data_IF_845598245984
#
_entry.id   IF_845598245984
#
_cell.length_a   1.000
_cell.length_b   1.000
_cell.length_c   1.000
_cell.angle_alpha   90.00
_cell.angle_beta   90.00
_cell.angle_gamma   90.00
#
_symmetry.space_group_name_H-M   'P 1'
#
loop_
_entity.id
_entity.type
_entity.pdbx_description
1 polymer ?
#
# COMPACT_ATOMS: atom_id res chain seq x y z
N UNK A 1 19.90 29.38 11.09
CA UNK A 1 18.57 29.00 9.84
C UNK A 1 17.52 29.10 11.17
N UNK A 2 16.22 29.64 10.49
CA UNK A 2 14.94 30.03 10.93
C UNK A 2 14.65 28.56 11.64
N UNK A 3 14.33 28.43 12.68
CA UNK A 3 13.75 27.38 13.68
C UNK A 3 12.77 26.40 12.73
N UNK A 4 11.76 27.14 11.76
CA UNK A 4 11.02 27.04 11.01
C UNK A 4 11.84 25.86 9.65
N UNK A 5 12.90 26.51 9.44
CA UNK A 5 13.86 25.44 8.25
C UNK A 5 14.69 24.05 8.89
N UNK A 6 13.92 23.64 10.39
CA UNK A 6 14.09 22.36 10.70
C UNK A 6 13.23 21.54 11.06
N UNK A 7 12.19 21.72 10.15
CA UNK A 7 10.94 20.90 9.88
C UNK A 7 10.49 20.83 8.41
N UNK A 8 9.76 19.27 8.16
CA UNK A 8 9.32 19.19 6.90
C UNK A 8 7.98 19.72 7.05
N UNK A 9 7.15 20.51 6.07
CA UNK A 9 5.72 20.86 5.66
C UNK A 9 4.73 19.16 5.54
N UNK A 10 3.69 19.27 6.39
CA UNK A 10 2.67 18.31 7.03
C UNK A 10 1.61 19.18 6.74
N UNK A 11 0.86 19.43 5.86
CA UNK A 11 -0.44 20.44 5.92
C UNK A 11 -1.65 19.78 6.51
N UNK A 12 -1.79 18.28 6.54
CA UNK A 12 -2.48 17.92 6.38
C UNK A 12 -2.55 16.42 7.89
N UNK A 13 -1.90 16.26 8.41
CA UNK A 13 -1.09 16.16 9.69
C UNK A 13 -2.75 16.18 10.69
N UNK A 14 -3.37 15.26 11.43
CA UNK A 14 -4.34 15.30 12.49
C UNK A 14 -3.26 16.20 13.97
N UNK A 15 -2.03 16.21 13.68
CA UNK A 15 -1.42 17.33 14.96
C UNK A 15 -0.54 18.56 14.64
N UNK A 16 -0.87 18.74 13.35
CA UNK A 16 -0.19 19.45 12.46
C UNK A 16 -0.69 20.98 12.47
N UNK A 17 -1.88 20.96 12.61
CA UNK A 17 -2.78 22.16 12.81
C UNK A 17 -2.29 23.09 13.17
N UNK A 18 -2.02 22.90 15.02
CA UNK A 18 -1.57 23.16 15.55
C UNK A 18 0.15 23.80 15.91
N UNK A 19 0.73 23.45 14.84
CA UNK A 19 2.33 23.32 14.22
C UNK A 19 2.44 24.58 13.22
N UNK A 20 1.55 25.15 12.76
CA UNK A 20 1.38 25.80 11.62
C UNK A 20 1.92 25.20 10.50
N UNK A 21 1.24 23.83 10.39
CA UNK A 21 1.17 22.80 9.23
C UNK A 21 2.63 22.27 9.14
N UNK A 22 3.70 22.46 9.60
CA UNK A 22 5.11 21.54 10.11
C UNK A 22 4.68 20.24 10.57
N UNK A 23 5.97 19.57 10.29
CA UNK A 23 6.20 18.24 11.10
C UNK A 23 6.17 18.52 12.74
N UNK A 24 5.70 17.74 13.59
CA UNK A 24 6.05 17.84 15.40
C UNK A 24 7.62 17.24 15.21
N UNK A 25 8.44 16.72 14.67
CA UNK A 25 9.36 15.70 14.61
C UNK A 25 10.47 17.10 13.67
N UNK A 26 11.78 17.19 14.49
CA UNK A 26 12.68 17.62 13.52
C UNK A 26 13.05 16.83 12.48
N UNK A 27 13.90 17.95 11.21
CA UNK A 27 14.80 16.83 9.98
C UNK A 27 15.75 15.85 10.58
N UNK A 28 16.42 16.35 11.48
CA UNK A 28 17.48 15.42 12.48
C UNK A 28 16.93 14.28 13.06
N UNK A 29 15.70 14.29 14.24
CA UNK A 29 15.24 13.34 14.44
C UNK A 29 14.54 12.26 13.93
N UNK A 30 13.93 12.61 13.10
CA UNK A 30 13.56 11.36 11.55
C UNK A 30 14.46 10.72 10.54
N UNK A 31 15.78 11.82 10.44
CA UNK A 31 17.20 11.18 9.88
C UNK A 31 17.36 9.59 11.24
N UNK A 32 17.40 10.09 12.21
CA UNK A 32 17.97 9.57 13.35
C UNK A 32 17.20 8.06 13.03
N UNK A 33 15.66 8.66 13.01
CA UNK A 33 14.47 7.09 13.33
C UNK A 33 14.99 6.49 12.14
N UNK A 34 14.58 6.99 10.49
CA UNK A 34 14.95 6.55 9.99
C UNK A 34 16.40 5.30 9.79
N UNK A 35 17.78 5.63 10.07
CA UNK A 35 18.86 5.18 10.20
C UNK A 35 18.59 4.01 11.59
N UNK A 36 17.99 4.27 12.16
CA UNK A 36 17.67 3.08 13.52
C UNK A 36 16.80 2.03 12.69
N UNK A 37 15.52 2.11 12.29
CA UNK A 37 14.96 1.65 11.53
C UNK A 37 15.46 1.07 10.62
N UNK A 38 16.46 1.78 9.36
CA UNK A 38 16.81 0.74 8.67
C UNK A 38 17.92 -0.52 9.25
N UNK A 39 18.44 0.31 10.52
CA UNK A 39 19.27 -1.06 10.18
C UNK A 39 18.71 -2.05 11.59
N UNK A 40 17.85 -1.79 11.93
CA UNK A 40 16.83 -3.09 12.61
C UNK A 40 16.01 -3.77 11.67
N UNK A 41 15.68 -3.30 10.43
CA UNK A 41 14.56 -3.73 9.65
C UNK A 41 15.46 -4.34 8.01
N UNK A 42 17.00 -3.74 8.25
CA UNK A 42 17.38 -4.10 6.71
C UNK A 42 16.54 -3.51 5.52
N UNK A 43 15.78 -2.54 5.45
CA UNK A 43 14.99 -2.09 4.65
C UNK A 43 15.07 -0.80 4.04
N UNK A 44 15.02 -0.02 3.32
CA UNK A 44 15.05 1.19 3.00
C UNK A 44 13.22 1.70 3.14
N UNK A 45 12.74 0.99 2.32
CA UNK A 45 11.07 0.78 2.07
C UNK A 45 10.10 0.76 3.57
N UNK A 46 10.54 -0.43 4.15
CA UNK A 46 10.33 -0.54 5.75
C UNK A 46 10.55 0.72 6.59
N UNK A 47 12.03 1.23 5.83
CA UNK A 47 12.36 2.61 7.18
C UNK A 47 11.40 3.88 6.92
N UNK A 48 11.47 3.84 5.36
CA UNK A 48 10.54 5.27 5.05
C UNK A 48 9.30 4.81 5.57
N UNK A 49 8.20 3.92 5.44
CA UNK A 49 7.46 3.54 5.97
C UNK A 49 6.87 3.89 7.55
N UNK A 50 8.09 3.76 8.19
CA UNK A 50 7.72 4.28 9.64
C UNK A 50 7.99 5.77 9.91
N UNK A 51 8.96 5.94 9.30
CA UNK A 51 8.85 7.59 9.14
C UNK A 51 7.80 8.07 9.03
N UNK A 52 6.94 8.02 7.29
CA UNK A 52 5.26 8.30 6.80
C UNK A 52 4.78 8.10 8.03
N UNK A 53 4.39 6.87 8.60
CA UNK A 53 3.48 6.73 9.78
C UNK A 53 4.02 8.36 11.23
N UNK A 54 5.04 8.04 11.01
CA UNK A 54 5.62 8.53 12.55
C UNK A 54 5.05 10.12 12.39
N UNK A 55 5.11 10.33 10.93
CA UNK A 55 4.98 11.82 10.38
C UNK A 55 3.42 12.26 9.97
N UNK A 56 2.54 10.89 10.22
CA UNK A 56 1.26 11.36 9.56
C UNK A 56 1.45 11.60 7.96
N UNK A 57 2.31 11.56 6.99
CA UNK A 57 2.33 11.83 5.67
C UNK A 57 2.55 10.72 4.58
N UNK A 58 2.27 10.90 3.69
CA UNK A 58 1.22 9.38 3.24
C UNK A 58 2.56 8.52 2.71
N UNK A 59 2.55 7.15 2.37
CA UNK A 59 3.58 6.20 1.68
C UNK A 59 3.09 6.33 0.41
N UNK A 60 3.77 6.68 -0.59
CA UNK A 60 3.15 6.09 -1.99
C UNK A 60 4.37 5.40 -2.63
N UNK A 61 4.50 4.19 -3.37
CA UNK A 61 5.03 2.97 -3.63
C UNK A 61 6.10 4.04 -5.10
N UNK A 62 5.01 4.93 -5.92
CA UNK A 62 5.47 4.69 -7.28
C UNK A 62 7.01 6.11 -6.86
N UNK A 63 6.73 6.82 -5.26
CA UNK A 63 7.82 8.19 -5.25
C UNK A 63 8.75 7.74 -4.29
N UNK A 64 8.67 6.39 -3.53
CA UNK A 64 10.06 5.70 -3.46
C UNK A 64 10.45 5.09 -4.63
N UNK A 65 10.06 4.16 -5.19
CA UNK A 65 10.57 3.86 -6.61
C UNK A 65 11.68 5.37 -7.65
N UNK A 66 10.63 6.57 -7.66
CA UNK A 66 11.40 7.26 -7.65
C UNK A 66 12.71 7.94 -7.14
N UNK A 67 12.74 8.12 -6.15
CA UNK A 67 13.85 8.02 -5.34
C UNK A 67 14.78 6.89 -4.81
N UNK A 68 14.30 5.78 -5.39
CA UNK A 68 15.66 4.96 -5.28
C UNK A 68 15.93 4.80 -6.61
N UNK A 69 15.71 5.07 -7.54
CA UNK A 69 16.11 5.27 -8.90
C UNK A 69 16.82 6.46 -9.66
N UNK A 70 17.10 7.50 -8.32
CA UNK A 70 18.25 8.42 -8.41
C UNK A 70 19.34 7.89 -8.72
N UNK A 71 19.91 8.59 -8.88
CA UNK A 71 21.78 8.07 -9.19
C UNK A 71 22.72 7.92 -8.25
N UNK A 72 22.06 8.80 -6.99
CA UNK A 72 22.80 8.40 -5.69
C UNK A 72 22.47 7.34 -4.67
N UNK A 73 21.05 6.78 -5.26
CA UNK A 73 20.12 5.66 -4.39
C UNK A 73 19.78 6.41 -3.54
N UNK A 74 18.45 5.62 -2.56
CA UNK A 74 17.55 6.28 -1.74
C UNK A 74 18.05 7.40 -0.80
N UNK A 75 17.25 8.38 -0.65
CA UNK A 75 17.51 9.23 0.31
C UNK A 75 16.21 10.01 0.90
N UNK A 76 16.43 9.86 1.84
CA UNK A 76 14.72 10.00 2.72
C UNK A 76 14.41 11.42 2.52
N UNK A 77 15.41 12.00 2.04
CA UNK A 77 14.96 13.81 2.42
C UNK A 77 14.71 14.28 0.35
N UNK A 78 15.04 13.18 -0.63
CA UNK A 78 14.62 13.14 -1.38
C UNK A 78 13.12 12.66 -1.51
N UNK A 79 12.44 11.85 -1.49
CA UNK A 79 11.56 11.08 -0.66
C UNK A 79 10.78 12.46 -0.13
N UNK A 80 11.01 13.00 0.78
CA UNK A 80 10.15 14.04 1.75
C UNK A 80 9.92 15.23 1.20
N UNK A 81 10.86 15.88 0.22
CA UNK A 81 10.68 16.49 -0.69
C UNK A 81 9.38 16.53 -1.90
N UNK A 82 9.29 15.08 -2.74
CA UNK A 82 8.46 14.33 -3.21
C UNK A 82 6.80 14.87 -2.65
N UNK A 83 7.33 13.85 -1.38
CA UNK A 83 5.47 13.55 -0.70
C UNK A 83 4.67 14.77 -0.85
N UNK A 84 5.80 15.78 -0.21
CA UNK A 84 5.89 17.11 0.24
C UNK A 84 5.03 17.91 -0.87
N UNK A 85 4.86 17.78 -1.94
CA UNK A 85 5.01 18.64 -3.33
C UNK A 85 3.48 18.55 -3.24
N UNK A 86 2.68 19.43 -4.03
CA UNK A 86 0.92 20.16 -4.15
C UNK A 86 0.35 18.94 -4.44
N UNK A 87 0.88 17.66 -4.91
CA UNK A 87 0.02 16.48 -5.56
C UNK A 87 -0.34 15.39 -4.39
N UNK A 88 0.56 15.77 -3.09
CA UNK A 88 0.62 14.59 -1.91
C UNK A 88 0.48 15.10 -0.71
N UNK A 89 0.44 16.76 -1.08
CA UNK A 89 0.33 17.73 0.09
C UNK A 89 -0.81 17.67 1.04
N UNK A 90 -2.03 17.33 0.64
CA UNK A 90 -3.05 17.17 1.28
C UNK A 90 -3.54 15.94 1.76
N UNK A 91 -2.58 15.04 1.96
CA UNK A 91 -3.03 13.26 1.95
C UNK A 91 -2.18 13.03 3.54
N UNK A 92 -2.80 12.64 3.93
CA UNK A 92 -1.62 11.73 5.39
C UNK A 92 -1.77 10.36 5.08
N UNK A 93 -1.68 9.81 6.19
CA UNK A 93 -0.75 7.67 6.12
C UNK A 93 -2.22 6.99 6.04
N UNK A 94 -3.08 7.54 6.61
CA UNK A 94 -4.04 6.48 6.36
C UNK A 94 -4.38 6.52 4.77
N UNK A 95 -4.06 7.42 4.05
CA UNK A 95 -4.20 7.15 2.28
C UNK A 95 -3.47 6.16 1.45
N UNK A 96 -1.88 6.40 2.36
CA UNK A 96 -1.53 4.92 2.08
C UNK A 96 -2.10 3.72 2.49
N UNK A 97 -3.14 2.89 3.44
CA UNK A 97 -3.51 2.00 3.77
C UNK A 97 -4.61 2.08 2.72
N UNK A 98 -5.28 2.81 2.41
CA UNK A 98 -7.08 3.08 2.04
C UNK A 98 -6.78 2.84 0.41
N UNK A 99 -4.95 3.32 -0.26
CA UNK A 99 -4.24 2.43 -1.34
C UNK A 99 -3.68 1.54 -1.72
N UNK A 100 -3.78 0.90 -0.65
CA UNK A 100 -2.96 -0.08 -0.68
C UNK A 100 -1.52 -0.12 -0.74
N UNK A 101 -1.13 0.88 -0.34
CA UNK A 101 0.85 1.09 -1.02
C UNK A 101 1.67 0.49 -0.06
N UNK A 102 1.16 0.11 1.24
CA UNK A 102 1.71 -0.91 2.08
C UNK A 102 2.15 -2.02 1.68
N UNK A 103 1.24 -2.78 0.66
CA UNK A 103 1.34 -3.90 0.12
C UNK A 103 1.98 -4.13 -1.15
N UNK A 104 2.81 -3.34 -1.45
CA UNK A 104 3.52 -3.53 -2.91
C UNK A 104 4.58 -4.24 -3.42
N UNK A 105 5.00 -4.69 -2.11
CA UNK A 105 6.18 -5.92 -2.62
C UNK A 105 5.55 -7.19 -2.76
N UNK A 106 3.93 -7.63 -2.26
CA UNK A 106 3.18 -8.63 -2.52
C UNK A 106 2.63 -8.78 -3.42
N UNK A 107 2.45 -7.43 -3.98
CA UNK A 107 1.95 -7.32 -5.25
C UNK A 107 2.84 -7.61 -6.19
N UNK A 108 4.25 -7.31 -6.60
CA UNK A 108 4.95 -7.77 -7.73
C UNK A 108 5.30 -9.22 -7.23
N UNK A 109 5.25 -9.63 -6.04
CA UNK A 109 5.70 -11.14 -5.73
C UNK A 109 4.24 -12.17 -6.69
N UNK A 110 3.55 -11.40 -6.50
CA UNK A 110 1.83 -11.98 -7.17
C UNK A 110 1.65 -12.03 -8.19
N UNK A 111 2.55 -10.52 -9.32
CA UNK A 111 2.47 -10.58 -10.63
C UNK A 111 3.42 -11.56 -10.69
N UNK A 112 5.16 -11.52 -10.24
CA UNK A 112 5.70 -12.86 -10.96
C UNK A 112 5.10 -14.13 -10.73
N UNK A 113 4.69 -14.82 -10.16
CA UNK A 113 3.81 -16.05 -9.69
C UNK A 113 2.64 -16.31 -10.23
N UNK A 114 2.04 -15.32 -10.88
CA UNK A 114 0.78 -14.93 -11.63
C UNK A 114 1.16 -15.12 -12.82
N UNK A 115 2.30 -15.13 -13.50
CA UNK A 115 3.20 -15.18 -14.56
C UNK A 115 3.23 -16.53 -14.90
N UNK A 116 2.93 -17.95 -14.14
CA UNK A 116 2.92 -19.06 -14.07
C UNK A 116 1.30 -19.43 -14.06
N UNK A 117 -0.05 -19.06 -14.19
CA UNK A 117 -0.86 -19.11 -14.21
C UNK A 117 -1.09 -19.47 -15.59
N UNK A 118 -2.46 -20.19 -15.85
CA UNK A 118 -3.13 -20.47 -17.23
C UNK A 118 -3.80 -19.10 -17.21
N UNK A 119 -3.46 -19.43 -18.99
CA UNK A 119 -4.97 -18.48 -19.34
C UNK A 119 -6.47 -17.94 -18.63
N UNK A 120 -6.72 -19.50 -18.23
CA UNK A 120 -8.06 -19.09 -17.76
C UNK A 120 -8.20 -19.03 -16.46
N UNK A 121 -7.44 -19.01 -15.70
CA UNK A 121 -7.09 -18.54 -14.44
C UNK A 121 -6.18 -16.86 -13.77
N UNK A 122 -5.67 -16.50 -15.35
CA UNK A 122 -5.37 -15.24 -15.47
C UNK A 122 -7.14 -14.51 -15.70
N UNK A 123 -7.92 -14.97 -16.54
CA UNK A 123 -9.32 -14.80 -17.08
C UNK A 123 -10.25 -14.30 -15.77
N UNK A 124 -10.24 -15.40 -15.13
CA UNK A 124 -10.99 -15.93 -13.77
C UNK A 124 -10.53 -14.57 -12.61
N UNK A 125 -9.46 -14.13 -12.65
CA UNK A 125 -8.76 -13.05 -11.96
C UNK A 125 -9.57 -11.94 -12.17
N UNK A 126 -8.82 -11.90 -13.87
CA UNK A 126 -9.40 -10.24 -14.14
C UNK A 126 -11.29 -9.76 -14.01
N UNK A 127 -11.66 -11.12 -14.52
CA UNK A 127 -13.48 -10.94 -14.01
C UNK A 127 -13.96 -10.61 -12.78
N UNK A 128 -13.44 -11.77 -11.51
CA UNK A 128 -13.21 -11.18 -10.54
C UNK A 128 -12.79 -10.04 -9.58
N UNK A 129 -12.04 -9.36 -10.07
CA UNK A 129 -11.41 -7.87 -10.21
C UNK A 129 -12.25 -6.81 -11.32
N UNK A 130 -12.69 -6.64 -11.91
CA UNK A 130 -13.27 -6.08 -12.56
C UNK A 130 -14.82 -6.02 -12.13
N UNK A 131 -15.11 -7.07 -11.48
CA UNK A 131 -16.93 -7.23 -10.82
C UNK A 131 -16.75 -6.40 -9.59
N UNK A 132 -15.78 -6.69 -8.84
CA UNK A 132 -15.47 -5.86 -7.36
C UNK A 132 -14.96 -4.79 -7.54
N UNK A 133 -14.26 -4.15 -8.52
CA UNK A 133 -13.39 -2.91 -8.52
C UNK A 133 -12.21 -3.10 -7.61
N UNK A 134 -11.72 -4.05 -7.28
CA UNK A 134 -10.44 -4.58 -6.40
C UNK A 134 -9.95 -6.18 -5.94
N UNK A 135 -9.12 -6.41 -6.16
CA UNK A 135 -8.54 -7.57 -5.94
C UNK A 135 -9.29 -8.46 -4.30
N UNK A 136 -9.75 -9.42 -3.62
CA UNK A 136 -10.35 -9.30 -2.73
C UNK A 136 -9.31 -10.53 -2.35
N UNK A 137 -8.17 -10.56 -2.22
CA UNK A 137 -7.48 -12.22 -2.04
C UNK A 137 -5.91 -11.31 -1.78
N UNK A 138 -5.57 -10.01 -1.59
CA UNK A 138 -3.86 -10.16 -1.83
C UNK A 138 -3.07 -10.42 -0.32
N UNK A 139 -4.12 -10.82 0.77
CA UNK A 139 -3.16 -11.83 1.55
C UNK A 139 -3.06 -13.00 1.75
N UNK A 140 -2.94 -13.64 0.64
CA UNK A 140 -2.87 -15.13 0.38
C UNK A 140 -2.21 -15.87 -0.39
N UNK A 141 -1.44 -16.43 0.05
CA UNK A 141 -0.12 -17.39 -1.25
C UNK A 141 -1.17 -17.31 -2.12
N UNK A 142 0.16 -18.04 -3.40
CA UNK A 142 -0.01 -18.47 -5.09
C UNK A 142 -1.26 -19.62 -5.18
N UNK A 143 -1.22 -20.77 -4.33
CA UNK A 143 -1.93 -21.56 -5.08
C UNK A 143 -3.28 -21.15 -4.21
N UNK A 144 -3.77 -20.72 -3.17
CA UNK A 144 -4.89 -19.90 -2.73
C UNK A 144 -5.79 -19.27 -3.22
N UNK A 145 -4.78 -18.60 -4.01
CA UNK A 145 -5.08 -17.42 -4.90
C UNK A 145 -5.86 -17.94 -5.96
N UNK A 146 -5.23 -18.69 -6.33
CA UNK A 146 -6.09 -19.48 -7.89
C UNK A 146 -6.65 -20.02 -7.34
N UNK A 147 -6.82 -20.97 -6.42
CA UNK A 147 -8.23 -21.90 -6.02
C UNK A 147 -9.51 -20.49 -5.76
N UNK A 148 -9.04 -19.80 -5.11
CA UNK A 148 -9.93 -18.53 -4.93
C UNK A 148 -10.63 -17.98 -5.91
N UNK A 149 -9.89 -17.33 -7.07
CA UNK A 149 -10.69 -16.57 -8.07
C UNK A 149 -11.32 -18.08 -8.50
N UNK A 150 -10.74 -19.26 -8.95
CA UNK A 150 -11.52 -20.00 -9.86
C UNK A 150 -12.73 -20.63 -8.87
N UNK A 151 -12.77 -20.39 -7.83
CA UNK A 151 -14.03 -21.09 -7.27
C UNK A 151 -15.01 -20.12 -7.13
N UNK A 152 -14.62 -18.67 -6.61
CA UNK A 152 -15.19 -17.62 -7.06
C UNK A 152 -16.26 -17.00 -8.29
N UNK A 153 -15.54 -17.52 -9.43
CA UNK A 153 -16.35 -17.67 -10.86
C UNK A 153 -17.56 -18.12 -11.02
N UNK A 154 -17.49 -19.58 -10.19
CA UNK A 154 -18.90 -20.44 -10.04
C UNK A 154 -20.18 -19.83 -9.63
N UNK A 155 -19.83 -18.91 -8.41
CA UNK A 155 -20.92 -18.49 -7.69
C UNK A 155 -20.96 -17.33 -8.25
N UNK A 156 -20.55 -16.62 -9.45
CA UNK A 156 -21.02 -15.52 -10.06
C UNK A 156 -22.17 -15.98 -10.96
N UNK A 157 -23.27 -15.43 -10.98
CA UNK A 157 -24.67 -14.99 -11.34
C UNK A 157 -25.18 -13.95 -12.04
N UNK A 158 -26.15 -13.48 -12.96
CA UNK A 158 -26.48 -12.46 -12.89
C UNK A 158 -27.26 -11.82 -12.08
N UNK A 159 -27.84 -12.41 -10.68
CA UNK A 159 -28.83 -12.06 -9.60
C UNK A 159 -27.44 -11.57 -8.60
N UNK A 160 -26.37 -12.02 -8.60
CA UNK A 160 -25.14 -11.67 -7.93
C UNK A 160 -24.19 -10.22 -8.21
N UNK A 161 -24.12 -9.90 -9.58
CA UNK A 161 -23.58 -9.08 -9.91
C UNK A 161 -24.66 -7.52 -9.73
N UNK A 162 -25.95 -8.03 -9.60
CA UNK A 162 -26.55 -6.57 -9.02
C UNK A 162 -26.72 -6.27 -7.36
N UNK A 163 -26.26 -7.40 -6.60
CA UNK A 163 -26.36 -7.08 -5.14
C UNK A 163 -24.91 -7.11 -4.87
N UNK A 164 -24.28 -5.78 -3.97
CA UNK A 164 -23.18 -6.20 -3.85
C UNK A 164 -23.23 -6.54 -2.13
N UNK A 165 -24.18 -6.88 -1.72
CA UNK A 165 -24.24 -7.43 -0.26
C UNK A 165 -23.95 -9.44 -0.54
N UNK A 166 -24.63 -10.01 -1.46
CA UNK A 166 -24.50 -10.96 -2.27
C UNK A 166 -22.95 -11.29 -2.86
N UNK A 167 -22.39 -10.40 -3.39
CA UNK A 167 -21.19 -10.38 -3.46
C UNK A 167 -20.31 -10.64 -2.54
N UNK A 168 -20.18 -9.89 -1.25
CA UNK A 168 -19.60 -9.83 -0.09
C UNK A 168 -19.88 -11.41 0.66
N UNK A 169 -21.05 -11.65 0.47
CA UNK A 169 -21.38 -12.99 0.95
C UNK A 169 -20.59 -13.83 0.13
N UNK A 170 -20.59 -14.32 -1.44
CA UNK A 170 -20.10 -14.98 -2.40
C UNK A 170 -18.05 -14.86 -1.83
N UNK A 171 -17.63 -14.16 -0.96
CA UNK A 171 -15.95 -13.70 -1.10
C UNK A 171 -15.98 -14.38 0.54
N UNK A 172 -17.13 -14.42 0.86
CA UNK A 172 -16.54 -15.06 2.73
C UNK A 172 -17.13 -16.49 2.65
N UNK A 173 -17.92 -17.02 2.02
CA UNK A 173 -17.87 -18.23 1.62
C UNK A 173 -16.66 -18.95 0.86
N UNK A 174 -16.42 -18.69 -0.01
CA UNK A 174 -15.21 -18.75 -0.77
C UNK A 174 -13.91 -19.03 0.27
N UNK A 175 -13.87 -17.85 0.71
CA UNK A 175 -12.91 -17.88 1.59
C UNK A 175 -12.80 -19.36 2.91
N UNK A 176 -13.97 -19.40 3.46
CA UNK A 176 -14.13 -20.38 4.47
C UNK A 176 -13.89 -21.77 3.66
N UNK A 177 -14.40 -22.03 2.45
CA UNK A 177 -13.81 -23.15 1.79
C UNK A 177 -12.20 -23.54 1.55
N UNK A 178 -11.69 -22.24 1.27
CA UNK A 178 -10.87 -22.37 0.96
C UNK A 178 -9.79 -22.51 2.56
N UNK A 179 -10.02 -22.23 3.78
CA UNK A 179 -9.90 -22.58 5.09
C UNK A 179 -10.11 -23.91 5.19
N UNK A 180 -11.36 -24.64 4.80
CA UNK A 180 -11.42 -26.11 5.07
C UNK A 180 -10.77 -26.77 4.09
N UNK A 181 -10.10 -26.34 3.25
CA UNK A 181 -8.91 -26.99 2.32
C UNK A 181 -7.95 -27.46 3.03
N UNK A 182 -7.36 -26.32 3.31
CA UNK A 182 -6.13 -26.27 4.38
C UNK A 182 -5.84 -27.26 5.53
#
# INVERSE_FOLDING_TARGET
>A
RSPMGNFYKAEYSLGNTANEHYAPICIDCINRIYNDTYRQLGSDRLACIMVCYLMDVPFMQLVFDEAVNAESGFKLDSYMRLICYKKYANKNFSYSILNNELNADNQDLHEEQEKQWTETELKNKVTVVEILGYDPFPGYDNESRRYLFNEMVKYLDDDSLEDPYKLSQIVQLVNNNNQIRQ
#
